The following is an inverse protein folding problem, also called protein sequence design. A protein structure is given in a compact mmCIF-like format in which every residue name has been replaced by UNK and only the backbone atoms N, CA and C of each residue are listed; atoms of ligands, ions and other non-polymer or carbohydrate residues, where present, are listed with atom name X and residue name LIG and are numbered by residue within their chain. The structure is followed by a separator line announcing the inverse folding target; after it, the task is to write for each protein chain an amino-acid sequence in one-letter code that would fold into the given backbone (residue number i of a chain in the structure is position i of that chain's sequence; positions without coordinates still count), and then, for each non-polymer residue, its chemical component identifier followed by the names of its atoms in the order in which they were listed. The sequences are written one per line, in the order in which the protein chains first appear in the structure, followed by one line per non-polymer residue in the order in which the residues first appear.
data_IF_323116189482
#
_entry.id   IF_323116189482
#
_cell.length_a   1.000
_cell.length_b   1.000
_cell.length_c   1.000
_cell.angle_alpha   90.00
_cell.angle_beta   90.00
_cell.angle_gamma   90.00
#
_symmetry.space_group_name_H-M   'P 1'
#
loop_
_entity.id
_entity.type
_entity.pdbx_description
1 polymer ?
#
# COMPACT_ATOMS: atom_id res chain seq x y z
N UNK A 1 8.87 15.78 -33.48
CA UNK A 1 9.31 14.49 -32.79
C UNK A 1 9.04 14.65 -31.41
N UNK A 2 7.95 14.35 -30.72
CA UNK A 2 7.83 13.85 -29.22
C UNK A 2 8.69 12.97 -29.16
N UNK A 3 9.31 13.50 -28.00
CA UNK A 3 10.54 12.47 -27.18
C UNK A 3 10.74 11.66 -26.92
N UNK A 4 11.25 10.31 -26.56
CA UNK A 4 11.00 9.61 -25.97
C UNK A 4 10.43 9.62 -24.76
N UNK A 5 8.99 8.79 -24.33
CA UNK A 5 8.40 8.95 -22.60
C UNK A 5 9.30 8.40 -21.92
N UNK A 6 10.21 9.39 -21.13
CA UNK A 6 10.67 8.76 -20.05
C UNK A 6 10.12 8.28 -18.66
N UNK A 7 9.47 6.45 -18.63
CA UNK A 7 8.44 6.69 -17.44
C UNK A 7 9.35 6.37 -15.95
N UNK A 8 8.96 6.99 -14.98
CA UNK A 8 9.50 6.45 -13.83
C UNK A 8 8.14 5.40 -12.85
N UNK A 9 8.54 4.48 -12.59
CA UNK A 9 7.23 3.57 -11.56
C UNK A 9 7.55 4.00 -10.00
N UNK A 10 6.27 3.96 -10.21
CA UNK A 10 6.12 4.09 -8.19
C UNK A 10 5.76 2.61 -7.90
N UNK A 11 6.18 1.68 -7.51
CA UNK A 11 5.81 0.56 -6.59
C UNK A 11 5.42 1.14 -5.24
N UNK A 12 3.88 1.56 -5.13
CA UNK A 12 2.97 1.57 -4.39
C UNK A 12 3.08 0.76 -3.29
N UNK A 13 2.70 0.25 -1.86
CA UNK A 13 2.73 -0.53 -1.01
C UNK A 13 1.82 -0.37 0.30
N UNK A 14 2.76 0.37 1.45
CA UNK A 14 2.01 0.11 2.53
C UNK A 14 2.08 1.87 2.97
N UNK A 15 1.51 2.92 1.73
CA UNK A 15 1.80 4.15 1.64
C UNK A 15 0.35 4.72 0.52
N UNK A 16 -0.51 4.11 1.13
CA UNK A 16 -1.90 3.82 0.21
C UNK A 16 -3.17 5.26 0.48
N UNK A 17 -1.91 6.76 0.14
CA UNK A 17 -2.47 7.98 0.63
C UNK A 17 -1.81 8.86 -0.80
N UNK A 18 -2.51 9.64 -0.91
CA UNK A 18 -1.81 10.80 -1.59
C UNK A 18 -1.58 12.23 -0.79
N UNK A 19 -1.79 12.14 -0.06
CA UNK A 19 -1.65 13.57 1.34
C UNK A 19 -0.39 12.83 1.86
N UNK A 20 0.80 13.64 2.28
CA UNK A 20 1.39 13.24 3.27
C UNK A 20 2.34 12.22 2.42
N UNK A 21 2.60 11.93 1.84
CA UNK A 21 3.16 11.17 0.74
C UNK A 21 4.47 11.20 0.24
N UNK A 22 5.95 11.08 1.11
CA UNK A 22 6.77 11.78 -0.34
C UNK A 22 7.34 11.52 -1.46
N UNK A 23 6.70 10.81 -1.97
CA UNK A 23 7.36 10.43 -3.36
C UNK A 23 6.40 11.47 -3.57
N UNK A 24 4.99 10.64 -3.71
CA UNK A 24 3.93 11.98 -4.65
C UNK A 24 4.12 13.35 -4.18
N UNK A 25 4.68 13.46 -2.97
CA UNK A 25 4.82 15.19 -2.91
C UNK A 25 6.11 15.59 -4.22
N UNK A 26 7.40 14.54 -4.08
CA UNK A 26 8.65 14.85 -4.90
C UNK A 26 8.45 14.84 -6.37
N UNK A 27 7.05 14.05 -6.78
CA UNK A 27 6.89 13.79 -7.77
C UNK A 27 5.85 15.26 -8.38
N UNK A 28 5.42 16.40 -7.25
CA UNK A 28 4.61 17.23 -7.48
C UNK A 28 5.91 18.38 -7.94
N UNK A 29 6.53 18.05 -7.20
CA UNK A 29 7.86 19.62 -7.04
C UNK A 29 8.56 19.64 -8.20
N UNK A 30 9.08 18.38 -8.72
CA UNK A 30 9.42 18.02 -9.89
C UNK A 30 8.86 18.02 -11.05
N UNK A 31 7.32 17.93 -11.37
CA UNK A 31 6.50 18.87 -12.50
C UNK A 31 6.69 19.88 -12.59
N UNK A 32 6.91 20.96 -11.48
CA UNK A 32 6.99 22.22 -11.84
C UNK A 32 8.56 22.69 -12.35
N UNK A 33 9.67 22.08 -12.38
CA UNK A 33 10.89 22.41 -12.91
C UNK A 33 11.32 22.02 -14.15
N UNK A 34 11.71 23.08 -14.89
CA UNK A 34 11.82 23.06 -16.04
C UNK A 34 13.42 22.02 -16.87
N UNK A 35 13.77 21.40 -16.19
CA UNK A 35 14.21 19.95 -16.24
C UNK A 35 14.03 19.18 -15.63
N UNK A 36 13.79 17.80 -15.89
CA UNK A 36 13.24 16.65 -14.99
C UNK A 36 13.48 15.23 -15.64
N UNK A 37 14.05 14.68 -14.69
CA UNK A 37 14.72 13.49 -14.97
C UNK A 37 13.81 12.48 -15.49
N UNK A 38 12.79 12.54 -15.70
CA UNK A 38 11.41 11.95 -16.32
C UNK A 38 10.44 12.39 -16.87
N UNK A 39 9.30 12.02 -17.83
CA UNK A 39 8.19 12.75 -18.28
C UNK A 39 7.21 12.12 -18.05
N UNK A 40 6.74 10.68 -17.70
CA UNK A 40 5.82 9.91 -17.03
C UNK A 40 5.59 9.73 -16.07
N UNK A 41 4.74 9.58 -14.87
CA UNK A 41 4.79 8.57 -13.71
C UNK A 41 3.91 7.52 -13.89
N UNK A 42 4.19 5.88 -13.45
CA UNK A 42 2.95 4.88 -13.57
C UNK A 42 3.06 4.70 -12.33
N UNK A 43 2.14 4.93 -11.10
CA UNK A 43 1.89 4.51 -9.90
C UNK A 43 1.33 2.65 -10.16
N UNK A 44 2.23 1.98 -9.39
CA UNK A 44 1.61 0.55 -9.88
C UNK A 44 1.72 0.07 -8.04
N UNK A 45 0.51 -0.70 -8.08
CA UNK A 45 0.11 -1.70 -7.02
C UNK A 45 0.49 -3.49 -7.28
N UNK A 46 0.86 -3.96 -6.16
CA UNK A 46 1.04 -4.80 -6.94
C UNK A 46 0.54 -6.67 -5.36
N UNK A 47 -1.07 -6.36 -6.60
CA UNK A 47 -1.06 -8.02 -4.96
C UNK A 47 -0.22 -9.26 -4.92
N UNK A 48 1.02 -9.24 -4.22
CA UNK A 48 1.70 -10.22 -4.30
C UNK A 48 1.57 -11.59 -3.66
N UNK A 49 1.82 -12.50 -4.80
CA UNK A 49 1.53 -13.73 -4.49
C UNK A 49 2.13 -14.11 -3.25
N UNK A 50 3.41 -14.08 -2.83
CA UNK A 50 4.24 -14.37 -1.47
C UNK A 50 3.07 -13.70 -0.14
N UNK A 51 1.51 -12.95 -0.43
CA UNK A 51 1.05 -12.24 0.67
C UNK A 51 -0.38 -12.35 0.20
N UNK A 52 -1.11 -12.80 -0.30
CA UNK A 52 -2.42 -12.73 -0.77
C UNK A 52 -2.09 -14.17 -1.82
N UNK A 53 -3.49 -14.78 -1.96
CA UNK A 53 -3.91 -16.10 -2.72
C UNK A 53 -3.90 -15.65 -4.08
N UNK A 54 -3.46 -15.76 -4.78
CA UNK A 54 -3.99 -15.18 -6.05
C UNK A 54 -4.74 -16.02 -7.84
N UNK A 55 -4.73 -17.62 -7.27
CA UNK A 55 -5.16 -18.00 -8.42
C UNK A 55 -6.73 -17.48 -8.65
N UNK A 56 -7.35 -16.75 -7.92
CA UNK A 56 -9.07 -16.07 -8.59
C UNK A 56 -8.42 -15.15 -9.46
N UNK A 57 -7.28 -15.00 -9.94
CA UNK A 57 -6.90 -13.89 -11.17
C UNK A 57 -6.24 -14.67 -12.11
N UNK A 58 -6.64 -16.26 -12.16
CA UNK A 58 -6.26 -16.79 -13.37
C UNK A 58 -7.35 -16.83 -14.20
N UNK A 59 -6.94 -16.38 -15.49
CA UNK A 59 -7.49 -17.09 -17.05
C UNK A 59 -7.85 -18.45 -16.36
N UNK A 60 -9.41 -18.47 -17.66
CA UNK A 60 -9.57 -20.45 -17.25
C UNK A 60 -9.17 -21.41 -17.49
N UNK A 61 -9.00 -22.36 -16.92
CA UNK A 61 -8.11 -23.82 -17.38
C UNK A 61 -6.37 -23.47 -17.24
N UNK A 62 -5.76 -21.99 -16.99
CA UNK A 62 -4.33 -21.89 -16.32
C UNK A 62 -4.29 -22.36 -15.01
N UNK A 63 -3.02 -22.74 -14.77
CA UNK A 63 -2.37 -22.95 -13.19
C UNK A 63 -1.41 -21.71 -12.62
N UNK A 64 -1.69 -21.29 -11.22
CA UNK A 64 -0.35 -20.54 -10.96
C UNK A 64 0.99 -20.36 -10.78
N UNK A 65 1.70 -20.21 -11.16
CA UNK A 65 3.06 -20.28 -11.31
C UNK A 65 3.66 -20.42 -9.69
N UNK A 66 3.18 -19.64 -9.05
CA UNK A 66 2.84 -19.48 -7.64
C UNK A 66 3.02 -20.46 -6.74
N UNK A 67 3.33 -20.72 -5.37
CA UNK A 67 2.72 -21.28 -4.42
C UNK A 67 1.61 -21.02 -4.10
N UNK A 68 0.64 -21.66 -2.89
CA UNK A 68 -0.56 -21.08 -2.55
C UNK A 68 0.22 -20.04 -1.54
N UNK A 69 -0.29 -18.80 -1.31
CA UNK A 69 0.05 -18.06 -0.14
C UNK A 69 -0.25 -18.09 1.27
N UNK A 70 0.49 -19.24 1.80
CA UNK A 70 0.04 -19.94 2.95
C UNK A 70 1.16 -19.65 3.74
N UNK A 71 0.77 -19.36 5.06
CA UNK A 71 1.79 -18.88 6.44
C UNK A 71 2.69 -20.58 6.63
N UNK A 72 4.46 -20.40 6.12
CA UNK A 72 5.01 -21.18 6.80
C UNK A 72 5.42 -22.21 7.75
N UNK A 73 4.61 -22.02 9.00
CA UNK A 73 4.29 -22.95 9.99
C UNK A 73 3.07 -23.33 10.10
N UNK A 74 2.05 -22.65 10.10
CA UNK A 74 0.40 -22.94 10.19
C UNK A 74 -0.40 -23.53 9.35
N UNK A 75 0.40 -23.05 8.09
CA UNK A 75 -0.16 -23.32 7.05
C UNK A 75 -1.76 -22.67 6.51
N UNK A 76 -2.10 -21.43 7.29
CA UNK A 76 -3.46 -20.54 7.68
C UNK A 76 -3.21 -19.89 5.88
N UNK A 77 -4.21 -19.26 5.01
CA UNK A 77 -3.90 -18.14 4.61
C UNK A 77 -3.28 -17.12 4.98
N UNK A 78 -2.17 -16.74 4.35
CA UNK A 78 -1.47 -15.64 4.53
C UNK A 78 -2.11 -13.80 4.81
N UNK A 79 -3.53 -14.03 4.10
CA UNK A 79 -4.21 -12.99 4.05
C UNK A 79 -5.85 -13.23 3.61
N UNK A 80 -6.59 -13.14 5.06
CA UNK A 80 -7.93 -13.44 4.90
C UNK A 80 -8.35 -12.66 4.08
N UNK A 81 -10.03 -12.95 3.76
CA UNK A 81 -11.06 -12.27 2.76
C UNK A 81 -11.10 -10.85 3.12
N UNK A 82 -11.55 -10.83 4.94
CA UNK A 82 -11.81 -9.33 5.65
C UNK A 82 -10.33 -8.02 5.16
N UNK A 83 -9.38 -9.21 5.02
CA UNK A 83 -8.18 -7.94 4.93
C UNK A 83 -8.24 -8.01 3.52
N UNK A 84 -8.21 -8.80 2.69
CA UNK A 84 -8.32 -9.31 1.04
C UNK A 84 -9.30 -7.52 1.12
N UNK A 85 -10.31 -7.97 1.10
CA UNK A 85 -11.32 -6.62 0.74
C UNK A 85 -11.04 -5.56 0.95
N UNK A 86 -10.57 -5.32 2.63
CA UNK A 86 -10.18 -3.72 2.82
C UNK A 86 -9.03 -3.67 1.94
N UNK A 87 -7.96 -4.45 1.94
CA UNK A 87 -6.87 -3.88 0.96
C UNK A 87 -7.58 -3.79 -0.26
N UNK A 88 -8.25 -4.39 -1.02
CA UNK A 88 -8.66 -3.98 -2.19
C UNK A 88 -9.70 -2.95 -2.46
N UNK A 89 -10.12 -2.20 -1.27
CA UNK A 89 -11.03 -0.94 -1.57
C UNK A 89 -10.50 -0.31 -1.27
N UNK A 90 -9.09 0.09 -0.19
CA UNK A 90 -7.94 1.37 -0.19
C UNK A 90 -7.20 1.45 -1.16
N UNK A 91 -6.47 0.46 -1.77
CA UNK A 91 -6.36 0.44 -3.01
C UNK A 91 -7.32 0.71 -4.42
N UNK A 92 -8.36 0.84 -4.46
CA UNK A 92 -9.50 1.37 -5.43
C UNK A 92 -9.41 2.82 -4.94
N UNK A 93 -9.68 3.19 -3.85
CA UNK A 93 -9.58 4.45 -3.21
C UNK A 93 -8.56 5.48 -3.66
N UNK A 94 -7.48 4.92 -3.69
CA UNK A 94 -6.54 5.29 -3.97
C UNK A 94 -6.14 5.73 -5.58
N UNK A 95 -6.71 4.82 -6.44
CA UNK A 95 -6.84 4.66 -7.55
C UNK A 95 -7.83 5.93 -7.90
N UNK A 96 -9.07 6.14 -7.72
CA UNK A 96 -10.23 7.22 -7.79
C UNK A 96 -9.31 8.58 -7.30
N UNK A 97 -8.39 8.55 -6.50
CA UNK A 97 -7.78 9.67 -6.19
C UNK A 97 -6.84 10.60 -6.88
N UNK A 98 -6.23 9.05 -7.75
CA UNK A 98 -5.09 9.69 -8.33
C UNK A 98 -5.45 9.55 -9.64
N UNK A 99 -6.67 9.19 -10.03
CA UNK A 99 -7.70 9.50 -11.33
C UNK A 99 -7.95 11.05 -11.51
N UNK A 100 -7.99 11.66 -9.83
CA UNK A 100 -8.89 12.95 -9.94
C UNK A 100 -7.69 13.93 -9.91
N UNK A 101 -6.49 14.06 -10.18
CA UNK A 101 -5.71 14.44 -10.63
C UNK A 101 -4.82 14.22 -11.50
N UNK A 102 -5.55 13.65 -12.50
CA UNK A 102 -5.20 13.21 -13.92
C UNK A 102 -3.84 12.34 -14.17
N UNK A 103 -3.85 11.45 -13.20
CA UNK A 103 -2.63 10.41 -12.95
C UNK A 103 -3.84 9.31 -13.03
N UNK A 104 -2.65 8.06 -12.59
CA UNK A 104 -3.97 6.43 -12.53
C UNK A 104 -2.91 5.47 -11.93
N UNK A 105 -3.43 4.77 -11.45
CA UNK A 105 -3.12 3.05 -10.86
C UNK A 105 -3.16 2.39 -11.49
N UNK A 106 -2.08 1.33 -11.45
CA UNK A 106 -1.90 0.43 -12.50
C UNK A 106 -1.82 -0.83 -11.73
N UNK A 107 -2.70 -1.71 -11.40
CA UNK A 107 -3.01 -2.67 -10.07
C UNK A 107 -2.47 -4.10 -10.86
N UNK A 108 -1.58 -4.75 -10.35
CA UNK A 108 -0.97 -6.08 -10.69
C UNK A 108 -0.57 -6.84 -10.19
N UNK A 109 -0.83 -8.02 -10.68
CA UNK A 109 -0.93 -9.57 -9.98
C UNK A 109 -0.06 -10.72 -10.01
N UNK A 110 1.16 -10.69 -9.02
CA UNK A 110 2.21 -11.30 -9.36
C UNK A 110 3.51 -11.80 -8.09
N UNK A 111 4.65 -11.80 -8.20
CA UNK A 111 5.66 -11.41 -7.40
C UNK A 111 5.95 -10.25 -8.01
N UNK A 112 7.00 -9.39 -6.53
CA UNK A 112 7.74 -8.06 -7.11
C UNK A 112 8.32 -8.40 -8.07
N UNK A 113 9.51 -9.29 -8.03
CA UNK A 113 10.44 -9.65 -9.35
C UNK A 113 10.02 -9.61 -10.29
N UNK A 114 8.77 -9.99 -10.47
CA UNK A 114 8.12 -11.36 -11.95
C UNK A 114 7.37 -9.49 -12.49
N UNK A 115 6.92 -9.10 -11.86
CA UNK A 115 5.70 -7.81 -12.09
C UNK A 115 6.91 -7.07 -12.87
N UNK A 116 8.26 -5.82 -11.88
CA UNK A 116 8.81 -5.50 -12.08
C UNK A 116 9.68 -5.91 -13.38
N UNK A 117 10.17 -6.77 -13.26
CA UNK A 117 10.93 -7.30 -14.68
C UNK A 117 9.44 -7.71 -16.41
N UNK A 118 9.01 -8.02 -16.23
CA UNK A 118 7.50 -7.68 -16.88
C UNK A 118 7.47 -6.51 -17.24
N UNK A 119 7.48 -5.56 -16.69
CA UNK A 119 7.77 -3.55 -16.78
C UNK A 119 8.26 -3.37 -17.91
N UNK A 120 9.66 -3.80 -17.31
CA UNK A 120 11.29 -3.41 -17.98
C UNK A 120 10.83 -4.18 -19.37
N UNK A 121 10.67 -5.54 -19.38
CA UNK A 121 10.77 -5.95 -21.30
C UNK A 121 9.28 -5.66 -21.32
N UNK A 122 8.40 -5.35 -21.35
CA UNK A 122 7.15 -4.80 -22.00
C UNK A 122 7.71 -3.19 -22.63
N UNK A 123 8.46 -2.23 -21.82
CA UNK A 123 8.97 -0.82 -22.28
C UNK A 123 9.66 -1.24 -23.42
N UNK A 124 10.87 -2.32 -23.15
CA UNK A 124 11.84 -2.39 -24.39
C UNK A 124 11.28 -2.77 -25.71
N UNK A 125 9.76 -3.05 -25.78
CA UNK A 125 9.59 -3.81 -27.19
C UNK A 125 8.40 -2.71 -27.72
N UNK A 126 8.43 -0.94 -27.06
CA UNK A 126 7.80 0.18 -27.27
C UNK A 126 9.07 1.04 -27.75
N UNK A 127 8.71 1.75 -29.17
CA UNK A 127 9.91 2.80 -29.57
C UNK A 127 9.82 3.78 -28.72
N UNK A 128 8.69 4.05 -28.53
CA UNK A 128 8.17 5.43 -27.77
C UNK A 128 8.45 5.53 -25.99
N UNK A 129 8.60 4.64 -25.38
CA UNK A 129 9.14 4.83 -24.17
C UNK A 129 10.41 3.84 -23.92
N UNK A 130 10.72 4.44 -22.34
CA UNK A 130 11.71 3.45 -21.87
C UNK A 130 11.51 3.62 -20.25
N UNK A 131 11.91 2.87 -19.55
CA UNK A 131 11.39 3.03 -18.37
C UNK A 131 13.25 3.84 -17.48
N UNK A 132 12.55 5.21 -16.56
CA UNK A 132 13.83 5.64 -16.58
C UNK A 132 14.47 5.48 -15.08
N UNK A 133 13.33 5.12 -14.51
CA UNK A 133 13.85 4.18 -12.52
C UNK A 133 12.48 3.57 -12.26
N UNK A 134 12.55 3.18 -10.80
CA UNK A 134 11.69 2.74 -10.40
C UNK A 134 11.99 3.31 -8.57
N UNK A 135 10.71 3.68 -8.09
CA UNK A 135 10.76 4.35 -6.70
C UNK A 135 9.68 3.82 -5.73
N UNK A 136 9.92 3.05 -4.33
CA UNK A 136 9.44 2.57 -3.44
C UNK A 136 9.30 3.45 -2.04
N UNK A 137 8.93 3.45 -1.07
CA UNK A 137 8.88 3.29 0.09
C UNK A 137 9.74 2.41 1.04
N UNK A 138 11.02 2.63 2.05
CA UNK A 138 11.41 0.86 2.48
C UNK A 138 10.28 1.11 3.65
N UNK A 139 10.64 -0.57 4.19
CA UNK A 139 9.81 -0.78 5.19
C UNK A 139 10.54 -2.16 6.03
N UNK A 140 10.61 -1.62 7.42
CA UNK A 140 11.74 -2.71 8.39
C UNK A 140 11.37 -4.40 8.71
N UNK A 141 9.90 -4.97 8.14
CA UNK A 141 9.72 -5.95 8.10
C UNK A 141 11.01 -6.76 6.97
N UNK A 142 10.98 -8.16 7.72
CA UNK A 142 12.04 -8.79 6.52
C UNK A 142 11.63 -9.49 5.48
N UNK A 143 9.95 -9.99 5.13
CA UNK A 143 9.62 -9.80 3.78
C UNK A 143 9.60 -8.85 2.95
N UNK A 144 9.22 -7.60 3.42
CA UNK A 144 9.08 -6.45 2.73
C UNK A 144 10.54 -5.76 2.27
N UNK A 145 11.86 -5.97 3.20
CA UNK A 145 13.05 -6.37 2.54
C UNK A 145 13.72 -6.77 2.15
N UNK A 146 12.93 -7.89 1.86
CA UNK A 146 13.35 -9.40 0.66
C UNK A 146 12.38 -8.19 -0.56
N UNK A 147 11.76 -7.93 -0.85
CA UNK A 147 10.53 -7.40 -2.07
C UNK A 147 11.63 -6.28 -1.93
N UNK A 148 12.11 -5.58 -1.65
CA UNK A 148 12.90 -4.65 -2.25
C UNK A 148 14.52 -4.44 -2.67
N UNK A 149 14.68 -5.52 -2.30
CA UNK A 149 16.25 -6.71 -2.39
C UNK A 149 15.86 -6.95 -3.67
N UNK A 150 14.73 -7.44 -4.05
CA UNK A 150 14.74 -8.31 -5.14
C UNK A 150 14.46 -7.27 -6.06
N UNK A 151 13.60 -5.88 -6.27
CA UNK A 151 12.93 -4.95 -7.24
C UNK A 151 14.63 -4.40 -7.43
N UNK A 152 15.06 -4.14 -6.56
CA UNK A 152 16.79 -3.11 -6.98
C UNK A 152 17.18 -3.95 -7.84
N UNK A 153 17.50 -5.42 -7.18
CA UNK A 153 18.56 -6.51 -8.34
C UNK A 153 17.70 -6.36 -9.66
N UNK A 154 16.24 -6.06 -9.80
CA UNK A 154 16.09 -6.19 -11.18
C UNK A 154 16.08 -5.07 -12.10
N UNK A 155 16.40 -3.92 -11.50
CA UNK A 155 15.98 -2.30 -11.96
C UNK A 155 18.08 -2.42 -11.91
N UNK A 156 18.61 -2.63 -11.17
CA UNK A 156 20.38 -2.80 -11.16
C UNK A 156 20.89 -3.75 -12.66
N UNK A 157 20.40 -4.64 -12.70
CA UNK A 157 20.38 -5.59 -13.41
C UNK A 157 20.25 -5.22 -15.28
N UNK A 158 19.42 -4.71 -15.47
CA UNK A 158 18.74 -3.29 -16.43
C UNK A 158 19.56 -2.21 -16.43
N UNK A 159 20.33 -1.78 -16.06
CA UNK A 159 20.93 -0.55 -15.73
C UNK A 159 20.10 0.76 -15.47
N UNK A 160 18.74 0.66 -14.84
CA UNK A 160 17.86 1.10 -14.16
C UNK A 160 17.98 1.92 -13.28
N UNK A 161 17.31 3.48 -12.59
CA UNK A 161 17.99 3.76 -11.15
C UNK A 161 16.66 2.99 -10.66
N UNK A 162 17.15 2.59 -9.03
CA UNK A 162 16.07 2.47 -7.82
C UNK A 162 16.58 3.15 -7.10
N UNK A 163 15.04 3.86 -6.19
CA UNK A 163 15.34 4.62 -5.20
C UNK A 163 14.40 4.37 -3.83
N UNK A 164 14.92 4.08 -3.15
CA UNK A 164 14.23 3.61 -1.65
C UNK A 164 13.93 4.97 -1.21
N UNK A 165 12.84 5.25 -0.94
CA UNK A 165 12.42 6.50 0.46
C UNK A 165 12.18 5.86 1.34
N UNK A 166 12.68 7.19 2.71
CA UNK A 166 12.13 7.27 3.60
C UNK A 166 10.59 7.20 3.76
N UNK A 167 9.94 6.71 4.30
CA UNK A 167 8.56 7.47 4.60
C UNK A 167 8.27 7.69 6.22
N UNK A 168 8.04 8.90 6.39
CA UNK A 168 7.32 9.53 8.13
C UNK A 168 6.63 8.43 8.45
N UNK A 169 6.50 7.07 8.63
CA UNK A 169 5.61 6.40 9.04
C UNK A 169 5.30 6.03 10.66
N UNK A 170 6.24 7.13 11.17
CA UNK A 170 5.96 7.09 12.86
C UNK A 170 5.78 8.41 13.55
N UNK A 171 5.03 8.22 14.36
CA UNK A 171 4.71 9.48 15.12
C UNK A 171 5.51 10.39 15.61
N UNK A 172 6.49 9.72 15.89
CA UNK A 172 8.17 10.04 16.12
C UNK A 172 8.84 9.45 15.12
N UNK A 173 9.30 10.19 14.38
CA UNK A 173 10.69 9.90 13.32
C UNK A 173 11.97 9.18 13.97
N UNK A 174 12.44 8.25 13.20
CA UNK A 174 13.47 7.57 13.32
C UNK A 174 14.78 8.42 13.41
N UNK A 175 14.68 9.41 12.68
CA UNK A 175 15.72 10.57 12.97
C UNK A 175 15.53 11.30 14.21
N UNK A 176 14.65 11.45 14.85
CA UNK A 176 14.30 12.59 15.74
C UNK A 176 14.56 11.56 17.06
N UNK A 177 15.04 10.53 17.27
CA UNK A 177 15.13 9.74 18.55
C UNK A 177 16.43 10.32 19.30
N UNK A 178 16.60 9.89 20.22
CA UNK A 178 17.49 10.10 21.12
C UNK A 178 18.78 9.34 21.37
N UNK A 179 18.69 8.28 20.09
CA UNK A 179 19.62 7.25 19.87
C UNK A 179 19.73 7.20 18.33
N UNK A 180 20.89 5.91 17.76
CA UNK A 180 20.80 5.88 16.67
C UNK A 180 20.84 4.74 15.94
N UNK A 181 20.93 3.64 17.37
CA UNK A 181 20.87 2.12 17.10
C UNK A 181 19.64 1.80 17.77
N UNK A 182 19.45 0.81 17.16
CA UNK A 182 17.97 -0.45 18.05
C UNK A 182 18.52 -0.47 18.99
N UNK A 183 19.75 -1.03 19.62
CA UNK A 183 20.36 -1.68 20.67
C UNK A 183 19.92 -0.94 21.83
N UNK A 184 20.04 0.47 21.59
CA UNK A 184 20.07 1.43 22.86
C UNK A 184 18.64 1.52 22.75
N UNK A 185 17.50 1.34 22.26
CA UNK A 185 16.32 1.16 22.58
C UNK A 185 16.23 0.56 23.85
N UNK A 186 15.45 1.56 25.01
CA UNK A 186 15.01 0.27 26.37
C UNK A 186 13.77 -0.58 26.17
N UNK A 187 14.19 -1.93 26.50
CA UNK A 187 13.26 -3.02 26.62
C UNK A 187 12.02 -2.90 27.48
N UNK A 188 11.78 -1.25 28.04
CA UNK A 188 10.46 -0.73 28.73
C UNK A 188 10.16 -0.08 28.04
N UNK A 189 8.60 0.29 27.95
CA UNK A 189 7.94 0.83 26.70
C UNK A 189 7.73 2.57 27.62
N UNK A 190 8.03 2.60 29.00
CA UNK A 190 7.88 3.63 29.87
C UNK A 190 8.91 4.79 29.76
N UNK A 191 10.35 3.62 29.80
CA UNK A 191 11.72 4.79 29.60
C UNK A 191 11.55 4.76 28.07
N UNK A 192 11.88 4.66 26.79
CA UNK A 192 11.51 4.98 25.76
C UNK A 192 10.35 6.25 25.54
N UNK A 193 9.54 6.17 25.93
CA UNK A 193 8.36 6.87 26.33
C UNK A 193 8.66 7.94 26.55
N UNK A 194 9.47 8.59 27.79
CA UNK A 194 10.00 9.43 28.74
C UNK A 194 11.08 10.05 28.24
N UNK A 195 11.80 9.08 26.73
CA UNK A 195 12.95 10.03 26.33
C UNK A 195 12.36 10.89 25.02
N UNK A 196 11.01 10.71 24.76
CA UNK A 196 10.37 11.44 23.15
C UNK A 196 9.40 12.49 23.60
N UNK A 197 8.99 11.99 24.97
CA UNK A 197 8.02 13.16 25.37
C UNK A 197 8.57 14.79 25.50
N UNK A 198 7.49 16.31 25.44
CA UNK A 198 6.58 15.65 24.89
C UNK A 198 6.46 15.38 23.55
N UNK A 199 4.76 14.67 23.28
CA UNK A 199 4.82 14.67 22.30
C UNK A 199 3.66 15.15 21.13
N UNK A 200 3.64 16.75 21.70
CA UNK A 200 2.79 17.46 20.99
C UNK A 200 3.37 17.80 19.69
N UNK A 201 5.19 18.05 19.61
CA UNK A 201 5.99 18.95 18.98
C UNK A 201 6.42 17.45 17.96
N UNK A 202 6.40 16.46 18.31
CA UNK A 202 7.12 15.63 17.60
C UNK A 202 7.23 15.22 16.02
N UNK A 203 5.37 15.11 15.53
CA UNK A 203 5.36 14.88 14.15
C UNK A 203 5.48 16.17 13.74
N UNK A 204 6.22 15.66 12.26
CA UNK A 204 6.63 16.36 11.41
C UNK A 204 6.10 16.99 10.47
N UNK A 205 6.42 18.25 9.64
CA UNK A 205 5.39 18.74 9.03
C UNK A 205 4.80 17.63 8.03
N UNK A 206 3.67 17.62 7.93
CA UNK A 206 2.67 17.07 6.87
C UNK A 206 2.97 17.10 5.55
N UNK A 207 3.19 16.78 4.29
CA UNK A 207 3.55 17.29 3.33
C UNK A 207 1.63 17.16 2.67
N UNK A 208 1.68 18.30 1.71
CA UNK A 208 0.45 18.44 1.00
C UNK A 208 0.31 17.33 0.07
N UNK A 209 -1.16 17.42 0.26
CA UNK A 209 -1.88 16.60 -1.33
C UNK A 209 -1.68 17.35 -2.19
N UNK A 210 -0.84 16.56 -3.57
CA UNK A 210 -0.80 17.44 -4.58
C UNK A 210 -1.93 17.64 -5.17
N UNK A 211 -1.63 18.23 -6.04
CA UNK A 211 -3.08 19.17 -7.14
C UNK A 211 -3.41 17.79 -8.40
N UNK A 212 -1.51 17.80 -8.72
CA UNK A 212 -1.29 17.25 -9.98
C UNK A 212 0.29 16.46 -9.41
N UNK A 213 0.64 15.03 -10.84
CA UNK A 213 2.12 14.94 -10.88
C UNK A 213 2.02 14.34 -12.10
N UNK A 214 3.41 14.66 -12.80
CA UNK A 214 3.80 14.02 -14.03
C UNK A 214 2.80 13.09 -14.96
N UNK A 215 2.15 13.07 -16.14
CA UNK A 215 1.17 11.96 -16.51
C UNK A 215 1.50 10.71 -16.67
N UNK A 216 0.23 9.67 -16.48
CA UNK A 216 0.94 8.97 -16.94
C UNK A 216 1.02 8.50 -18.36
N UNK A 217 1.96 7.35 -18.38
CA UNK A 217 2.24 7.04 -20.14
C UNK A 217 1.76 6.90 -20.55
N UNK A 218 1.46 6.85 -22.50
CA UNK A 218 0.22 6.43 -23.01
C UNK A 218 0.24 5.05 -23.54
N UNK A 219 1.16 4.52 -23.57
CA UNK A 219 1.92 2.83 -23.38
C UNK A 219 1.98 2.36 -22.18
N UNK A 220 1.31 1.66 -21.20
CA UNK A 220 1.44 0.67 -20.42
C UNK A 220 1.42 -0.86 -20.92
N UNK A 221 3.02 -1.57 -20.72
CA UNK A 221 2.46 -2.86 -20.96
C UNK A 221 1.48 -4.20 -20.22
N UNK A 222 0.60 -4.76 -21.12
CA UNK A 222 -0.17 -5.16 -20.42
C UNK A 222 0.39 -6.47 -19.21
N UNK A 223 -1.01 -6.97 -18.27
CA UNK A 223 -0.16 -7.79 -17.36
C UNK A 223 0.44 -9.04 -17.98
N UNK A 224 0.92 -9.90 -17.45
CA UNK A 224 1.86 -10.49 -17.51
C UNK A 224 0.92 -12.13 -17.41
N UNK A 225 0.50 -13.47 -18.16
CA UNK A 225 -0.23 -14.06 -18.22
C UNK A 225 0.36 -14.89 -16.94
N UNK A 226 -0.24 -16.05 -16.11
CA UNK A 226 -2.17 -16.18 -17.07
C UNK A 226 -2.49 -15.69 -16.31
N UNK A 227 -2.22 -14.24 -15.44
CA UNK A 227 -2.93 -13.54 -14.73
C UNK A 227 -4.15 -12.24 -15.44
N UNK A 228 -5.18 -12.49 -14.78
CA UNK A 228 -6.61 -11.18 -15.08
C UNK A 228 -6.89 -10.31 -14.08
N UNK A 229 -5.99 -8.89 -14.62
CA UNK A 229 -6.67 -8.06 -13.26
C UNK A 229 -8.42 -7.42 -13.48
N UNK A 230 -9.34 -7.12 -12.91
CA UNK A 230 -10.47 -6.89 -13.29
C UNK A 230 -10.66 -4.95 -12.90
N UNK A 231 -11.35 -4.71 -13.87
CA UNK A 231 -11.52 -3.32 -14.22
C UNK A 231 -12.16 -2.27 -13.06
N UNK A 232 -12.85 -3.31 -12.43
CA UNK A 232 -13.91 -3.00 -11.39
C UNK A 232 -13.73 -3.19 -9.85
N UNK A 233 -13.90 -2.55 -8.15
CA UNK A 233 -13.70 -3.25 -7.44
C UNK A 233 -14.53 -4.50 -6.58
N UNK A 234 -15.83 -4.35 -7.49
CA UNK A 234 -16.51 -5.63 -6.73
C UNK A 234 -15.70 -6.76 -7.74
N UNK A 235 -15.27 -6.86 -9.01
CA UNK A 235 -14.05 -8.03 -9.65
C UNK A 235 -12.95 -7.83 -9.09
N UNK A 236 -12.81 -7.01 -7.88
CA UNK A 236 -11.09 -7.13 -7.68
C UNK A 236 -11.60 -8.07 -6.25
N UNK A 237 -12.46 -7.32 -5.47
CA UNK A 237 -12.95 -8.51 -4.37
C UNK A 237 -13.12 -9.86 -4.29
N UNK A 238 -14.30 -10.18 -5.72
CA UNK A 238 -14.23 -11.33 -6.68
C UNK A 238 -13.12 -12.39 -6.36
N UNK A 239 -12.34 -11.54 -7.48
CA UNK A 239 -10.94 -12.32 -7.31
C UNK A 239 -10.28 -12.69 -6.20
N UNK A 240 -10.30 -11.82 -4.90
CA UNK A 240 -9.52 -12.07 -3.91
C UNK A 240 -10.31 -12.88 -3.13
N UNK A 241 -11.71 -13.32 -3.16
CA UNK A 241 -12.05 -14.32 -2.18
C UNK A 241 -12.18 -15.39 -3.08
N UNK A 242 -12.64 -15.49 -4.05
CA UNK A 242 -12.46 -16.91 -5.13
C UNK A 242 -11.65 -17.82 -4.51
N UNK A 243 -10.60 -17.93 -4.41
CA UNK A 243 -9.71 -18.94 -4.12
C UNK A 243 -9.63 -19.28 -2.47
N UNK A 244 -10.54 -18.51 -1.66
CA UNK A 244 -10.49 -18.78 -0.27
C UNK A 244 -12.02 -18.51 0.07
N UNK A 245 -12.68 -19.89 -0.33
CA UNK A 245 -13.96 -20.63 0.08
C UNK A 245 -14.21 -19.82 1.54
N UNK A 246 -15.32 -19.48 2.54
CA UNK A 246 -15.33 -19.43 3.79
C UNK A 246 -15.54 -20.70 4.67
N UNK A 247 -15.31 -21.88 4.03
CA UNK A 247 -15.14 -23.09 5.13
C UNK A 247 -13.42 -23.22 4.93
N UNK A 248 -12.71 -22.98 3.94
CA UNK A 248 -11.33 -23.29 3.57
C UNK A 248 -10.71 -22.17 4.68
N UNK A 249 -11.18 -21.29 4.82
CA UNK A 249 -10.37 -20.05 6.19
C UNK A 249 -9.87 -20.82 7.34
N UNK A 250 -10.91 -20.89 7.64
CA UNK A 250 -10.71 -21.97 9.33
C UNK A 250 -11.98 -23.00 8.84
N UNK A 251 -11.44 -23.82 8.99
CA UNK A 251 -12.86 -25.27 9.40
C UNK A 251 -13.64 -24.97 10.42
N UNK A 252 -14.50 -24.85 9.78
CA UNK A 252 -15.86 -25.19 11.22
C UNK A 252 -16.12 -23.66 11.78
N UNK A 253 -15.35 -22.38 10.99
CA UNK A 253 -15.95 -21.33 11.71
C UNK A 253 -17.18 -20.62 11.80
N UNK A 254 -17.97 -20.26 12.63
CA UNK A 254 -19.51 -20.12 13.66
C UNK A 254 -19.81 -19.04 12.44
N UNK A 255 -20.84 -18.70 11.48
CA UNK A 255 -21.20 -17.77 11.02
C UNK A 255 -21.65 -16.42 11.82
N UNK A 256 -21.82 -15.68 11.65
CA UNK A 256 -22.22 -14.48 12.36
C UNK A 256 -23.89 -14.73 12.84
N UNK A 257 -24.25 -14.37 13.97
CA UNK A 257 -25.69 -14.76 14.12
C UNK A 257 -26.55 -13.00 13.29
N UNK A 258 -27.82 -13.39 13.55
CA UNK A 258 -28.50 -12.85 12.42
C UNK A 258 -29.09 -11.71 13.67
N UNK A 259 -28.40 -10.59 12.99
CA UNK A 259 -28.86 -9.19 13.24
C UNK A 259 -27.95 -8.31 14.12
N UNK A 260 -26.81 -9.07 14.43
CA UNK A 260 -25.28 -8.33 14.46
C UNK A 260 -24.52 -7.93 14.06
N UNK A 261 -24.42 -6.87 13.98
CA UNK A 261 -23.33 -5.90 13.61
C UNK A 261 -21.84 -6.22 13.59
N UNK A 262 -21.05 -6.09 12.73
CA UNK A 262 -19.52 -6.13 12.88
C UNK A 262 -19.06 -4.66 13.35
N UNK A 263 -18.01 -4.96 14.58
CA UNK A 263 -17.33 -3.77 15.24
C UNK A 263 -16.22 -3.00 14.34
N UNK A 264 -16.41 -3.74 13.30
CA UNK A 264 -15.40 -3.31 12.17
C UNK A 264 -16.31 -3.21 10.72
N UNK A 265 -17.13 -2.29 10.50
CA UNK A 265 -18.00 -2.24 9.39
C UNK A 265 -17.46 -1.12 8.34
N UNK A 266 -16.18 -1.06 8.27
CA UNK A 266 -15.85 -0.04 7.46
C UNK A 266 -15.21 -0.71 6.41
N UNK A 267 -14.88 0.61 5.65
CA UNK A 267 -14.56 0.65 4.15
C UNK A 267 -12.66 0.44 3.95
N UNK A 268 -12.25 0.28 3.45
CA UNK A 268 -10.65 0.72 3.14
C UNK A 268 -10.70 1.76 2.21
N UNK A 269 -9.77 2.87 2.38
CA UNK A 269 -9.41 3.57 1.29
C UNK A 269 -8.81 4.96 2.75
N UNK A 270 -8.18 5.60 2.09
CA UNK A 270 -7.35 6.96 2.85
C UNK A 270 -8.59 8.22 3.14
N UNK A 271 -9.53 8.21 2.45
CA UNK A 271 -11.03 8.69 2.16
C UNK A 271 -12.04 8.38 3.62
N UNK A 272 -12.67 7.20 3.68
CA UNK A 272 -13.43 6.67 4.36
C UNK A 272 -12.29 6.77 6.04
N UNK A 273 -10.88 6.75 6.04
CA UNK A 273 -10.24 6.42 6.96
C UNK A 273 -10.27 7.71 7.26
N UNK A 274 -10.06 9.50 6.91
CA UNK A 274 -10.29 10.63 7.17
C UNK A 274 -11.64 10.88 7.61
N UNK A 275 -12.95 10.49 7.02
CA UNK A 275 -14.35 10.92 7.52
C UNK A 275 -14.21 10.15 9.29
N UNK A 276 -13.30 8.63 8.98
CA UNK A 276 -13.61 8.34 11.00
C UNK A 276 -12.51 8.92 11.97
N UNK A 277 -11.34 9.83 11.42
CA UNK A 277 -11.01 10.47 12.28
C UNK A 277 -11.90 12.00 12.31
N UNK A 278 -12.56 12.37 11.62
CA UNK A 278 -13.80 13.79 11.31
C UNK A 278 -14.98 13.15 12.16
N UNK A 279 -15.51 12.37 11.98
CA UNK A 279 -16.36 11.63 13.05
C UNK A 279 -15.59 11.49 14.38
N UNK A 280 -14.41 11.00 14.96
CA UNK A 280 -14.17 10.50 16.39
C UNK A 280 -13.75 11.95 16.65
N UNK A 281 -13.28 12.93 16.03
CA UNK A 281 -13.00 14.52 16.72
C UNK A 281 -14.63 14.95 17.22
N UNK A 282 -15.65 14.87 16.36
CA UNK A 282 -16.74 15.74 15.92
C UNK A 282 -17.50 15.15 17.08
N UNK A 283 -17.51 13.96 17.26
CA UNK A 283 -18.54 13.05 18.60
C UNK A 283 -17.63 13.21 19.75
N UNK A 284 -16.60 13.64 19.76
CA UNK A 284 -15.80 13.77 20.88
C UNK A 284 -15.45 12.37 22.04
N UNK A 285 -15.55 11.27 20.86
CA UNK A 285 -14.83 10.03 21.47
C UNK A 285 -13.53 9.71 21.75
N UNK A 286 -12.67 10.02 20.82
CA UNK A 286 -11.41 10.68 21.13
C UNK A 286 -11.18 10.98 22.51
N UNK A 287 -11.61 11.83 23.40
CA UNK A 287 -11.57 13.00 24.61
C UNK A 287 -11.79 11.92 25.65
N UNK A 288 -13.40 10.62 25.58
CA UNK A 288 -13.09 9.80 26.15
C UNK A 288 -12.31 8.46 25.91
N UNK A 289 -11.49 8.34 25.06
CA UNK A 289 -10.82 6.99 24.90
C UNK A 289 -10.42 6.53 26.08
N UNK A 290 -9.73 6.54 27.22
CA UNK A 290 -9.36 6.83 28.25
C UNK A 290 -9.80 5.54 28.97
N UNK A 291 -11.27 5.79 29.26
CA UNK A 291 -12.46 5.53 29.46
C UNK A 291 -12.92 4.03 29.23
N UNK A 292 -13.10 4.63 27.66
CA UNK A 292 -13.82 3.98 26.93
C UNK A 292 -13.01 2.51 26.08
N UNK A 293 -11.66 2.35 26.47
CA UNK A 293 -10.79 2.06 25.28
C UNK A 293 -10.76 0.19 25.54
N UNK A 294 -11.16 -0.08 26.88
CA UNK A 294 -11.41 -1.64 27.36
C UNK A 294 -12.87 -2.36 27.00
N UNK A 295 -13.75 -1.37 26.00
CA UNK A 295 -14.76 -1.67 25.87
C UNK A 295 -15.36 -2.67 24.53
N UNK A 296 -16.23 -3.44 24.68
CA UNK A 296 -16.21 -4.23 23.51
C UNK A 296 -17.37 -4.37 22.49
N UNK A 297 -18.34 -3.37 22.86
CA UNK A 297 -19.80 -3.12 22.07
C UNK A 297 -19.46 -2.01 21.36
N UNK A 298 -20.00 -1.30 20.61
CA UNK A 298 -20.23 -0.46 19.72
C UNK A 298 -19.13 -0.07 18.83
N UNK A 299 -18.73 1.12 17.96
CA UNK A 299 -17.73 1.72 17.32
C UNK A 299 -16.85 2.29 17.61
N UNK A 300 -17.23 2.83 18.96
CA UNK A 300 -16.45 4.33 19.58
C UNK A 300 -16.02 4.10 20.76
N UNK A 301 -16.01 2.74 21.28
CA UNK A 301 -14.98 2.63 22.55
C UNK A 301 -13.65 2.43 22.38
N UNK A 302 -13.23 2.73 20.86
CA UNK A 302 -12.05 2.82 20.47
C UNK A 302 -11.74 3.47 19.07
N UNK A 303 -10.68 3.96 18.42
CA UNK A 303 -10.72 4.70 17.49
C UNK A 303 -10.81 4.15 16.12
N UNK A 304 -10.84 2.73 16.02
CA UNK A 304 -10.81 1.24 14.87
C UNK A 304 -9.66 2.44 13.38
N UNK A 305 -9.07 2.99 14.28
CA UNK A 305 -7.88 3.53 13.14
C UNK A 305 -7.12 2.53 12.62
N UNK A 306 -7.20 1.29 13.22
CA UNK A 306 -5.58 0.13 12.86
C UNK A 306 -5.87 -0.29 11.43
N UNK A 307 -6.91 -0.54 10.97
CA UNK A 307 -6.93 -1.33 9.66
C UNK A 307 -6.48 0.07 8.67
N UNK A 308 -6.78 1.09 8.59
CA UNK A 308 -6.12 2.32 7.94
C UNK A 308 -4.48 2.65 7.65
N UNK A 309 -4.00 2.61 9.02
CA UNK A 309 -2.85 3.34 9.83
C UNK A 309 -2.40 1.98 9.22
N UNK A 310 -2.66 0.42 9.24
CA UNK A 310 -1.53 -0.78 8.85
C UNK A 310 -1.28 -0.59 7.17
N UNK A 311 -1.98 0.05 6.60
CA UNK A 311 -1.83 0.18 4.67
C UNK A 311 -1.39 1.67 4.97
N UNK A 312 -0.90 2.87 5.56
CA UNK A 312 -0.59 4.05 5.16
C UNK A 312 -1.27 4.84 4.62
N UNK A 313 -3.32 4.28 4.81
CA UNK A 313 -3.92 5.03 4.08
C UNK A 313 -4.62 6.22 5.18
N UNK A 314 -3.82 6.56 6.53
CA UNK A 314 -3.54 7.76 7.31
C UNK A 314 -2.41 7.79 7.79
N UNK A 315 -1.76 8.78 7.35
CA UNK A 315 -0.87 9.05 8.64
C UNK A 315 -0.76 8.96 9.95
N UNK A 316 0.21 8.69 11.13
CA UNK A 316 -0.20 8.36 12.44
C UNK A 316 -0.56 10.21 13.43
#
# INVERSE_FOLDING_TARGET
MAGVSRVLIYLIRRDLRLADNPIFHELAQLQQQSQRPFTHVLPVFVFSADQVEVSGFLRSGHKSPYPEARSRVSGLWRCGRLRAKFTAESVWDLKEDLQSIGSRLEVRVGSITDIVQSLLDGYKKSDDAEVHGLWMTGDEPWEEREQEKAARKVMEKDGKEFKLWVDEKYLVDDRDLPFDDAKDLSDVFTTFRKTVEPLREAPRRQLPRPDRIPPPPDFIPPQAGPFEVPDSLAGLIQALHNPIAADLEIPHMPDMPERVESAHPFVGGSKPGHARVHHLIGSGAMSAYKDTRNGLLGLDFSTRLSAWLALGCLTP
#
